data_IF_474768073445
#
_entry.id   IF_474768073445
#
_cell.length_a   1.000
_cell.length_b   1.000
_cell.length_c   1.000
_cell.angle_alpha   90.00
_cell.angle_beta   90.00
_cell.angle_gamma   90.00
#
_symmetry.space_group_name_H-M   'P 1'
#
loop_
_entity.id
_entity.type
_entity.pdbx_description
1 polymer ?
#
# COMPACT_ATOMS: atom_id res chain seq x y z
N UNK A 1 -10.21 23.77 -45.09
CA UNK A 1 -10.75 22.14 -45.03
C UNK A 1 -10.52 21.06 -44.58
N UNK A 2 -9.65 20.49 -45.38
CA UNK A 2 -8.08 19.58 -45.16
C UNK A 2 -6.99 19.59 -43.38
N UNK A 3 -6.72 21.54 -43.68
CA UNK A 3 -6.01 21.27 -42.99
C UNK A 3 -6.45 21.59 -41.67
N UNK A 4 -7.89 22.33 -41.43
CA UNK A 4 -8.62 22.33 -39.99
C UNK A 4 -8.93 20.59 -39.38
N UNK A 5 -9.26 20.11 -40.59
CA UNK A 5 -9.74 18.65 -40.08
C UNK A 5 -8.41 17.84 -39.60
N UNK A 6 -7.13 18.01 -40.06
CA UNK A 6 -5.94 17.45 -39.59
C UNK A 6 -5.55 18.28 -37.96
N UNK A 7 -5.53 19.24 -38.08
CA UNK A 7 -5.41 20.01 -36.71
C UNK A 7 -6.33 19.60 -35.64
N UNK A 8 -7.49 19.50 -36.07
CA UNK A 8 -8.31 19.00 -34.65
C UNK A 8 -8.34 17.24 -34.56
N UNK A 9 -7.74 16.51 -35.80
CA UNK A 9 -7.29 15.26 -35.12
C UNK A 9 -5.87 15.06 -34.34
N UNK A 10 -5.12 15.91 -34.92
CA UNK A 10 -3.67 16.38 -33.69
C UNK A 10 -3.96 16.81 -32.57
N UNK A 11 -5.13 17.55 -32.29
CA UNK A 11 -6.01 18.47 -30.95
C UNK A 11 -6.46 16.97 -29.63
N UNK A 12 -7.37 15.86 -30.49
CA UNK A 12 -7.53 14.95 -30.21
C UNK A 12 -6.98 13.65 -29.70
N UNK A 13 -5.80 13.41 -30.41
CA UNK A 13 -4.79 12.47 -30.35
C UNK A 13 -4.08 13.10 -29.21
N UNK A 14 -3.66 14.17 -29.23
CA UNK A 14 -2.87 14.80 -28.31
C UNK A 14 -3.53 14.65 -26.69
N UNK A 15 -4.80 15.63 -26.91
CA UNK A 15 -5.66 15.26 -25.45
C UNK A 15 -5.79 13.55 -24.79
N UNK A 16 -6.12 12.62 -25.75
CA UNK A 16 -6.02 11.25 -25.30
C UNK A 16 -5.00 10.66 -25.20
N UNK A 17 -3.48 11.41 -25.91
CA UNK A 17 -2.42 10.74 -25.18
C UNK A 17 -2.07 11.45 -23.41
N UNK A 18 -2.57 12.54 -23.57
CA UNK A 18 -2.16 13.28 -22.48
C UNK A 18 -2.58 12.70 -21.04
N UNK A 19 -4.28 12.18 -21.36
CA UNK A 19 -5.12 11.52 -20.80
C UNK A 19 -4.30 10.10 -19.95
N UNK A 20 -4.25 9.58 -20.92
CA UNK A 20 -3.54 8.29 -20.79
C UNK A 20 -2.29 8.46 -19.85
N UNK A 21 -1.38 9.57 -20.30
CA UNK A 21 0.00 9.69 -19.27
C UNK A 21 -0.19 10.05 -17.89
N UNK A 22 -1.37 11.25 -18.29
CA UNK A 22 -2.00 11.12 -16.17
C UNK A 22 -2.43 10.27 -15.65
N UNK A 23 -2.78 9.45 -16.32
CA UNK A 23 -3.40 7.80 -15.77
C UNK A 23 -2.50 7.03 -15.23
N UNK A 24 -1.40 6.81 -16.33
CA UNK A 24 -0.18 5.64 -16.11
C UNK A 24 0.36 6.77 -14.72
N UNK A 25 0.86 7.64 -15.04
CA UNK A 25 1.48 8.75 -14.03
C UNK A 25 0.78 8.53 -12.51
N UNK A 26 -0.41 8.64 -12.41
CA UNK A 26 -1.06 8.51 -11.19
C UNK A 26 -1.23 6.89 -10.58
N UNK A 27 -1.28 5.55 -11.59
CA UNK A 27 -1.11 4.48 -11.05
C UNK A 27 0.44 4.66 -10.53
N UNK A 28 1.25 5.02 -10.79
CA UNK A 28 2.88 4.58 -10.73
C UNK A 28 2.61 5.49 -9.15
N UNK A 29 1.94 6.98 -8.82
CA UNK A 29 2.04 7.22 -7.81
C UNK A 29 1.78 6.49 -7.20
N UNK A 30 0.18 6.14 -6.75
CA UNK A 30 -0.03 4.98 -6.38
C UNK A 30 0.34 4.04 -5.39
N UNK A 31 1.17 3.46 -6.31
CA UNK A 31 1.92 1.95 -5.93
C UNK A 31 3.04 2.22 -5.50
N UNK A 32 3.79 3.74 -5.79
CA UNK A 32 4.96 4.25 -4.76
C UNK A 32 4.52 4.65 -2.98
N UNK A 33 2.97 5.18 -3.22
CA UNK A 33 2.72 5.43 -1.86
C UNK A 33 2.50 4.22 -0.98
N UNK A 34 1.66 3.32 -1.62
CA UNK A 34 1.71 1.79 -1.20
C UNK A 34 2.46 1.46 -0.68
N UNK A 35 3.48 1.47 -1.58
CA UNK A 35 5.27 0.79 -0.91
C UNK A 35 5.66 1.70 0.28
N UNK A 36 5.67 2.90 0.32
CA UNK A 36 6.21 3.67 1.08
C UNK A 36 5.06 3.58 2.56
N UNK A 37 4.34 3.21 2.68
CA UNK A 37 3.26 2.93 3.90
C UNK A 37 3.40 1.52 4.08
N UNK A 38 4.49 0.21 3.39
CA UNK A 38 4.62 -0.71 3.64
C UNK A 38 6.14 -0.73 4.48
N UNK A 39 6.80 0.16 3.90
CA UNK A 39 7.84 0.28 4.54
C UNK A 39 7.97 0.59 5.95
N UNK A 40 7.07 2.03 6.11
CA UNK A 40 6.50 3.21 7.36
C UNK A 40 6.38 1.83 8.33
N UNK A 41 5.33 0.78 8.18
CA UNK A 41 4.55 -0.16 8.71
C UNK A 41 5.75 -0.95 9.40
N UNK A 42 6.67 -1.30 8.35
CA UNK A 42 7.66 -2.03 8.46
C UNK A 42 8.68 -1.50 10.07
N UNK A 43 8.97 -0.11 9.98
CA UNK A 43 9.69 0.58 10.69
C UNK A 43 8.92 0.81 11.89
N UNK A 44 7.66 1.06 11.97
CA UNK A 44 7.06 1.13 13.20
C UNK A 44 6.54 -0.48 13.85
N UNK A 45 6.33 -1.25 13.16
CA UNK A 45 6.35 -2.68 13.87
C UNK A 45 7.68 -3.05 14.62
N UNK A 46 8.61 -2.82 14.01
CA UNK A 46 10.16 -3.03 14.60
C UNK A 46 10.41 -1.94 16.03
N UNK A 47 9.50 -0.71 15.70
CA UNK A 47 10.21 0.18 16.89
C UNK A 47 9.06 0.11 18.19
N UNK A 48 7.74 -0.47 17.73
CA UNK A 48 6.95 -0.56 18.67
C UNK A 48 7.10 -2.58 19.29
N UNK A 49 7.61 -3.50 18.43
CA UNK A 49 8.15 -4.11 19.19
C UNK A 49 9.05 -4.05 20.02
N UNK A 50 10.20 -3.52 19.99
CA UNK A 50 11.37 -3.14 20.53
C UNK A 50 10.66 -2.62 21.90
N UNK A 51 9.93 -1.70 21.84
CA UNK A 51 8.85 -0.99 23.12
C UNK A 51 8.20 -1.98 24.13
N UNK A 52 7.21 -2.58 23.20
CA UNK A 52 6.51 -3.85 23.95
C UNK A 52 7.65 -4.77 24.18
N UNK A 53 8.55 -4.91 24.27
CA UNK A 53 9.37 -6.55 24.56
C UNK A 53 10.37 -5.67 25.60
N UNK A 54 10.63 -4.29 25.40
CA UNK A 54 11.36 -3.42 26.91
C UNK A 54 11.32 -2.77 27.37
N UNK A 55 10.23 -2.60 27.50
CA UNK A 55 9.63 -1.37 28.12
C UNK A 55 10.23 -0.12 27.97
N UNK A 56 11.12 0.24 26.85
CA UNK A 56 11.69 1.73 26.53
C UNK A 56 11.65 1.86 25.09
N UNK A 57 10.67 3.09 25.09
CA UNK A 57 9.92 3.80 24.15
C UNK A 57 10.83 5.21 23.82
N UNK A 58 11.07 4.59 22.32
CA UNK A 58 12.11 6.45 21.66
C UNK A 58 10.41 7.04 21.07
N UNK A 59 10.01 7.48 21.85
CA UNK A 59 9.18 8.27 21.63
C UNK A 59 8.91 9.17 20.59
N UNK A 60 9.98 9.79 20.24
CA UNK A 60 10.31 10.57 19.17
C UNK A 60 10.27 10.09 17.99
N UNK A 61 11.10 8.48 17.70
CA UNK A 61 11.25 7.93 16.56
C UNK A 61 9.55 7.41 16.30
N UNK A 62 8.48 6.66 17.62
CA UNK A 62 7.49 6.71 16.91
C UNK A 62 6.60 7.55 16.67
N UNK A 63 6.49 8.96 17.03
CA UNK A 63 5.87 10.21 16.56
C UNK A 63 6.07 10.62 15.36
N UNK A 64 7.81 10.70 14.85
CA UNK A 64 8.08 10.79 13.62
C UNK A 64 7.47 9.51 12.17
N UNK A 65 7.39 8.73 12.89
CA UNK A 65 6.58 7.34 12.19
C UNK A 65 5.28 7.63 12.17
N UNK A 66 4.84 8.07 13.15
CA UNK A 66 3.28 8.17 13.37
C UNK A 66 2.88 9.34 12.16
N UNK A 67 3.61 10.76 12.16
CA UNK A 67 3.17 11.38 11.38
C UNK A 67 3.58 11.11 9.89
N UNK A 68 5.10 10.28 9.55
CA UNK A 68 4.85 10.33 8.27
C UNK A 68 3.92 8.79 7.43
N UNK A 69 3.48 8.05 8.42
CA UNK A 69 2.17 7.39 8.05
C UNK A 69 0.95 7.94 7.95
N UNK A 70 0.68 8.63 8.83
CA UNK A 70 -0.33 9.47 8.66
C UNK A 70 -0.38 10.64 7.17
N UNK A 71 0.66 11.18 7.35
CA UNK A 71 0.72 11.73 6.02
C UNK A 71 0.83 11.27 4.54
N UNK A 72 1.46 10.27 4.28
CA UNK A 72 1.22 9.25 3.59
C UNK A 72 0.10 8.43 3.01
N UNK A 73 -0.70 8.33 4.52
CA UNK A 73 -2.55 8.00 4.04
C UNK A 73 -3.23 8.64 3.57
N UNK A 74 -2.87 10.21 3.97
CA UNK A 74 -3.47 11.15 3.39
C UNK A 74 -3.64 11.26 2.05
N UNK A 75 -1.47 10.84 1.40
CA UNK A 75 -1.56 11.55 0.29
C UNK A 75 -2.54 10.40 -0.94
N UNK A 76 -1.95 9.16 -0.18
CA UNK A 76 -2.78 7.88 -0.94
C UNK A 76 -4.38 8.05 -1.04
N UNK A 77 -4.76 8.68 0.12
CA UNK A 77 -6.31 8.97 -0.49
C UNK A 77 -6.93 9.94 -1.02
N UNK A 78 -6.02 10.92 -1.76
CA UNK A 78 -5.60 12.12 -2.12
C UNK A 78 -5.48 12.19 -3.77
N UNK A 79 -4.91 10.90 -4.04
CA UNK A 79 -4.23 10.38 -4.91
C UNK A 79 -5.10 9.52 -5.96
N UNK A 80 -5.93 8.89 -5.13
CA UNK A 80 -7.09 7.95 -5.29
C UNK A 80 -8.37 8.47 -6.49
N UNK A 81 -8.70 7.09 -7.44
CA UNK A 81 -9.77 8.11 -8.03
C UNK A 81 -11.29 7.97 -6.95
N UNK A 82 -12.06 8.64 -7.43
CA UNK A 82 -13.10 9.29 -6.26
C UNK A 82 -13.52 7.47 -6.32
N UNK A 83 -14.20 6.38 -7.38
CA UNK A 83 -14.37 5.31 -6.70
C UNK A 83 -13.83 4.50 -6.38
N UNK A 84 -12.59 4.54 -6.21
CA UNK A 84 -11.54 4.08 -5.33
C UNK A 84 -11.09 4.65 -3.97
N UNK A 85 -11.91 5.86 -3.62
CA UNK A 85 -11.26 6.52 -2.27
C UNK A 85 -11.98 5.68 -1.03
N UNK A 86 -13.12 5.04 -1.49
CA UNK A 86 -13.59 3.67 0.13
C UNK A 86 -12.41 3.06 0.58
N UNK A 87 -11.93 2.38 -0.44
CA UNK A 87 -10.73 1.33 -0.01
C UNK A 87 -9.81 1.77 0.89
N UNK A 88 -8.94 2.82 0.44
CA UNK A 88 -7.73 3.62 0.75
C UNK A 88 -8.36 4.08 2.56
N UNK A 89 -9.32 4.89 2.77
CA UNK A 89 -10.04 5.39 4.09
C UNK A 89 -10.24 4.26 4.32
N UNK A 90 -10.44 2.93 4.35
CA UNK A 90 -10.27 1.82 4.92
C UNK A 90 -9.05 1.17 5.64
N UNK A 91 -8.09 1.59 4.62
CA UNK A 91 -6.71 1.68 5.40
C UNK A 91 -6.47 2.31 5.63
N UNK A 92 -6.01 4.02 5.78
CA UNK A 92 -5.92 4.83 6.69
C UNK A 92 -6.85 4.84 8.45
N UNK A 93 -8.23 4.46 8.16
CA UNK A 93 -8.54 4.05 9.02
C UNK A 93 -8.26 3.04 10.58
N UNK A 94 -7.96 1.64 9.33
CA UNK A 94 -7.11 0.61 10.73
C UNK A 94 -5.43 0.94 11.00
N UNK A 95 -5.04 1.46 10.12
CA UNK A 95 -3.41 2.14 10.34
C UNK A 95 -4.15 3.09 11.08
N UNK A 96 -4.76 4.30 11.60
CA UNK A 96 -4.94 4.88 12.70
C UNK A 96 -5.03 4.42 13.85
N UNK A 97 -5.98 3.53 13.66
CA UNK A 97 -6.09 2.54 15.24
C UNK A 97 -5.16 2.09 15.75
N UNK A 98 -4.30 1.37 14.92
CA UNK A 98 -3.00 0.60 14.84
C UNK A 98 -1.75 1.49 15.83
N UNK A 99 -2.24 2.42 15.33
CA UNK A 99 -0.95 3.72 15.87
C UNK A 99 -1.52 4.66 16.76
N UNK A 100 -3.11 4.26 17.19
CA UNK A 100 -3.42 5.19 18.27
C UNK A 100 -3.45 3.50 19.80
N UNK A 101 -3.61 2.03 19.24
CA UNK A 101 -3.91 0.92 20.52
C UNK A 101 -2.69 0.63 20.23
N UNK A 102 -1.31 0.50 20.04
CA UNK A 102 0.00 -0.87 19.80
C UNK A 102 0.19 -0.47 21.36
N UNK A 103 -0.05 0.74 22.37
CA UNK A 103 0.85 0.38 23.38
C UNK A 103 -0.32 -0.72 24.31
N UNK A 104 -1.25 -0.84 23.95
CA UNK A 104 -2.00 -1.75 24.93
C UNK A 104 -2.45 -3.26 24.52
N UNK A 105 -1.03 -3.42 23.29
CA UNK A 105 -1.25 -4.76 22.45
C UNK A 105 0.02 -5.55 22.98
N UNK A 106 -0.28 -6.87 23.11
CA UNK A 106 0.72 -7.92 23.49
C UNK A 106 1.86 -7.96 22.27
N UNK A 107 2.63 -8.46 22.07
CA UNK A 107 4.01 -8.49 21.01
C UNK A 107 3.98 -9.38 20.16
N UNK A 108 2.99 -10.52 20.47
CA UNK A 108 2.59 -11.15 19.35
C UNK A 108 1.17 -10.64 18.90
N UNK A 109 0.17 -10.01 19.46
CA UNK A 109 -1.01 -8.59 18.76
C UNK A 109 -0.48 -7.75 17.80
N UNK A 110 0.95 -7.39 18.37
CA UNK A 110 1.49 -6.08 17.68
C UNK A 110 1.97 -6.73 16.18
N UNK A 111 2.38 -7.88 16.33
CA UNK A 111 3.09 -8.64 15.01
C UNK A 111 1.74 -9.10 14.12
N UNK A 112 0.53 -9.57 14.77
CA UNK A 112 -0.72 -9.42 14.13
C UNK A 112 -0.97 -8.42 13.16
N UNK A 113 -1.13 -7.82 14.19
CA UNK A 113 -1.81 -6.49 13.46
C UNK A 113 -0.86 -5.80 12.13
N UNK A 114 -0.16 -5.30 12.74
CA UNK A 114 1.06 -5.24 11.57
C UNK A 114 1.03 -5.96 10.13
N UNK A 115 0.85 -7.30 10.89
CA UNK A 115 1.41 -8.41 9.37
C UNK A 115 -0.60 -7.71 8.75
N UNK A 116 -0.83 -8.27 9.18
CA UNK A 116 -2.50 -7.67 8.74
C UNK A 116 -2.82 -6.51 7.43
N UNK A 117 -2.03 -4.96 8.23
CA UNK A 117 -2.05 -3.97 7.69
C UNK A 117 -1.07 -4.23 6.93
N UNK A 118 0.21 -4.42 6.55
CA UNK A 118 1.09 -5.22 5.69
C UNK A 118 0.02 -5.40 4.62
N UNK A 119 -0.28 -6.79 4.75
CA UNK A 119 -1.08 -7.84 3.42
C UNK A 119 -1.82 -6.93 3.16
N UNK A 120 -2.57 -5.45 3.53
CA UNK A 120 -4.19 -4.71 3.14
C UNK A 120 -3.76 -4.42 1.94
N UNK A 121 -2.19 -3.70 2.14
CA UNK A 121 -1.36 -2.71 1.39
C UNK A 121 -0.93 -3.13 0.20
N UNK A 122 -0.45 -4.23 0.84
CA UNK A 122 0.15 -5.42 -0.92
C UNK A 122 -1.14 -5.85 -1.80
N UNK A 123 -2.50 -6.01 -0.98
CA UNK A 123 -3.84 -6.01 -1.76
C UNK A 123 -4.16 -5.13 -2.45
N UNK A 124 -3.98 -3.81 -2.38
CA UNK A 124 -4.24 -2.50 -2.83
C UNK A 124 -3.32 -2.67 -3.93
N UNK A 125 -2.18 -2.76 -3.39
CA UNK A 125 -1.50 -2.78 -4.85
C UNK A 125 -1.81 -4.04 -6.03
N UNK A 126 -1.75 -4.56 -5.45
CA UNK A 126 -2.40 -5.64 -6.54
C UNK A 126 -3.66 -5.47 -7.32
N UNK A 127 -4.62 -5.18 -6.74
CA UNK A 127 -5.88 -4.32 -7.45
C UNK A 127 -4.88 -3.29 -8.39
N UNK A 128 -4.49 -2.46 -7.68
CA UNK A 128 -4.10 -1.17 -9.09
C UNK A 128 -3.19 -1.98 -10.07
N UNK A 129 -1.97 -2.78 -10.01
CA UNK A 129 -1.43 -3.34 -11.36
C UNK A 129 -2.66 -4.27 -11.94
N UNK A 130 -3.72 -4.87 -11.69
CA UNK A 130 -4.47 -5.65 -12.37
C UNK A 130 -4.97 -4.93 -13.30
N UNK A 131 -5.89 -3.57 -12.60
CA UNK A 131 -6.31 -2.54 -12.97
C UNK A 131 -5.80 -1.81 -14.58
N UNK A 132 -3.87 -1.92 -13.96
CA UNK A 132 -2.95 -1.51 -14.74
C UNK A 132 -2.97 -2.39 -16.29
N UNK A 133 -2.92 -3.36 -15.95
CA UNK A 133 -2.15 -4.57 -17.39
C UNK A 133 -3.40 -4.74 -17.64
N UNK A 134 -4.84 -4.23 -17.14
CA UNK A 134 -5.67 -4.79 -18.31
C UNK A 134 -6.07 -3.43 -19.08
N UNK A 135 -5.72 -2.24 -18.69
CA UNK A 135 -5.85 -1.36 -19.53
C UNK A 135 -4.68 -1.30 -20.94
N UNK A 136 -3.12 -2.36 -20.62
CA UNK A 136 -1.93 -2.70 -21.70
C UNK A 136 -2.68 -4.13 -22.17
N UNK A 137 -3.76 -4.78 -22.04
CA UNK A 137 -3.89 -6.01 -23.27
C UNK A 137 -3.41 -6.73 -22.79
N UNK A 138 -2.30 -7.32 -21.70
CA UNK A 138 -1.51 -7.63 -21.22
C UNK A 138 -1.94 -9.30 -20.67
N UNK A 139 -2.68 -9.60 -21.32
CA UNK A 139 -2.97 -11.25 -20.44
C UNK A 139 -2.67 -12.17 -20.28
N UNK A 140 -1.73 -12.09 -21.54
CA UNK A 140 -0.73 -13.51 -21.46
C UNK A 140 -0.27 -13.58 -20.28
N UNK A 141 0.60 -12.51 -19.13
CA UNK A 141 1.03 -12.77 -18.50
C UNK A 141 0.46 -12.85 -17.28
N UNK A 142 -0.90 -12.97 -16.99
CA UNK A 142 -1.78 -12.75 -16.25
C UNK A 142 -1.89 -13.88 -14.51
N UNK A 143 -1.92 -15.35 -15.75
CA UNK A 143 -1.64 -16.18 -14.20
C UNK A 143 -0.60 -16.47 -13.81
N UNK A 144 0.63 -16.62 -14.30
CA UNK A 144 1.86 -16.79 -13.51
C UNK A 144 1.94 -15.39 -12.78
N UNK A 145 1.72 -13.97 -13.01
CA UNK A 145 1.58 -13.15 -11.67
C UNK A 145 0.79 -13.45 -10.77
N UNK A 146 -0.44 -13.85 -10.83
CA UNK A 146 -1.43 -13.89 -9.90
C UNK A 146 -1.11 -15.48 -9.01
N UNK A 147 -0.39 -16.27 -9.68
CA UNK A 147 0.22 -17.80 -8.89
C UNK A 147 1.30 -17.34 -8.42
N UNK A 148 2.55 -15.92 -8.89
CA UNK A 148 3.10 -15.13 -7.99
C UNK A 148 3.15 -14.73 -6.55
N UNK A 149 2.32 -13.83 -7.22
CA UNK A 149 1.24 -12.92 -6.17
C UNK A 149 0.85 -13.97 -4.53
N UNK A 150 0.25 -15.09 -5.30
CA UNK A 150 -0.19 -15.93 -4.16
C UNK A 150 0.71 -16.51 -3.21
N UNK A 151 1.50 -16.79 -3.96
CA UNK A 151 3.13 -17.61 -3.12
C UNK A 151 3.76 -15.89 -2.77
N UNK A 152 3.89 -15.28 -2.53
CA UNK A 152 4.31 -14.03 -1.43
C UNK A 152 2.91 -13.01 -0.49
N UNK A 153 1.87 -13.72 -0.92
CA UNK A 153 0.79 -13.37 0.15
C UNK A 153 0.84 -14.84 1.30
N UNK A 154 0.84 -15.97 0.92
CA UNK A 154 1.01 -16.91 1.98
C UNK A 154 2.31 -16.87 2.59
N UNK A 155 3.28 -16.55 1.89
CA UNK A 155 4.46 -16.03 3.05
C UNK A 155 5.17 -15.45 3.78
N UNK A 156 4.36 -14.19 3.36
CA UNK A 156 4.12 -13.11 4.54
C UNK A 156 3.56 -13.69 6.09
N UNK A 157 2.37 -14.78 5.38
CA UNK A 157 1.64 -14.83 6.15
C UNK A 157 2.21 -16.01 7.51
N UNK A 158 2.77 -17.31 6.71
CA UNK A 158 4.20 -18.16 7.36
C UNK A 158 5.15 -17.58 8.34
N UNK A 159 5.92 -16.54 7.94
CA UNK A 159 6.43 -15.75 7.90
C UNK A 159 6.12 -14.67 9.35
N UNK A 160 4.87 -14.22 9.05
CA UNK A 160 4.04 -13.62 10.61
C UNK A 160 3.69 -14.86 11.08
N UNK A 161 3.22 -15.88 11.30
CA UNK A 161 3.03 -16.76 12.44
C UNK A 161 4.01 -17.58 12.87
N UNK A 162 5.04 -17.58 12.14
CA UNK A 162 6.79 -18.18 12.20
C UNK A 162 7.26 -17.57 13.53
N UNK A 163 7.61 -15.80 13.46
CA UNK A 163 7.76 -15.24 14.63
C UNK A 163 7.20 -14.69 15.29
N UNK A 164 5.49 -15.08 15.56
CA UNK A 164 4.95 -15.28 17.08
C UNK A 164 5.08 -16.63 17.76
N UNK A 165 5.18 -17.67 17.07
CA UNK A 165 5.63 -19.10 17.56
C UNK A 165 7.19 -18.91 18.06
N UNK A 166 8.10 -18.67 16.83
CA UNK A 166 9.44 -18.08 18.06
C UNK A 166 8.91 -17.07 19.17
N UNK A 167 8.44 -15.94 19.46
CA UNK A 167 8.39 -15.49 20.34
C UNK A 167 7.72 -16.38 21.63
N UNK A 168 6.85 -16.98 21.42
CA UNK A 168 5.98 -18.08 22.79
C UNK A 168 7.37 -18.87 22.90
N UNK A 169 7.74 -19.26 22.44
CA UNK A 169 9.66 -20.17 22.97
C UNK A 169 10.53 -19.19 23.71
N UNK A 170 10.78 -18.21 24.39
CA UNK A 170 11.69 -16.99 25.19
C UNK A 170 11.02 -16.54 25.65
#
# INVERSE_FOLDING_TARGET
ISTLLSIAILAGIYHLSSKREQQHARKYQLLTLLRDVVHLLRHHRAATHYSLQFQQNDQQKLDALHDALTNKLHLLVETSRFENKPMYRVLQIKVGKLLEQWNDHSVARNHMEHGKLIRHCLCLMDGVTIAWRAVEQRDDLHNEYHMNWQNIMDSLETLTQLRISIQDLG
#
